data_IF_230222612948
#
_entry.id   IF_230222612948
#
_cell.length_a   1.000
_cell.length_b   1.000
_cell.length_c   1.000
_cell.angle_alpha   90.00
_cell.angle_beta   90.00
_cell.angle_gamma   90.00
#
_symmetry.space_group_name_H-M   'P 1'
#
loop_
_entity.id
_entity.type
_entity.pdbx_description
1 polymer ?
#
# COMPACT_ATOMS: atom_id res chain seq x y z
N UNK A 1 -7.85 23.77 14.94
CA UNK A 1 -8.41 22.29 14.99
C UNK A 1 -8.65 22.55 13.42
N UNK A 2 -8.10 21.60 12.66
CA UNK A 2 -8.68 21.13 11.45
C UNK A 2 -10.00 20.63 11.34
N UNK A 3 -10.57 20.61 10.34
CA UNK A 3 -11.81 19.62 9.66
C UNK A 3 -11.66 18.33 9.87
N UNK A 4 -10.16 18.18 8.72
CA UNK A 4 -9.63 16.21 8.91
C UNK A 4 -8.32 16.75 9.16
N UNK A 5 -7.46 15.45 9.76
CA UNK A 5 -6.33 15.16 8.89
C UNK A 5 -6.07 13.90 8.53
N UNK A 6 -5.12 13.59 7.32
CA UNK A 6 -4.95 12.73 6.41
C UNK A 6 -3.88 12.40 6.91
N UNK A 7 -3.86 11.20 6.94
CA UNK A 7 -2.04 10.14 7.15
C UNK A 7 -1.88 9.40 6.20
N UNK A 8 -0.92 9.81 5.45
CA UNK A 8 -0.34 8.93 4.38
C UNK A 8 -0.88 9.22 2.71
N UNK A 9 0.61 9.49 2.08
CA UNK A 9 0.45 10.06 0.61
C UNK A 9 0.29 9.39 -0.12
N UNK A 10 -0.23 7.92 -0.13
CA UNK A 10 -0.81 7.32 -1.63
C UNK A 10 -1.86 7.53 -2.19
N UNK A 11 -2.52 6.89 -3.17
CA UNK A 11 -3.61 7.33 -3.75
C UNK A 11 -4.65 7.57 -3.13
N UNK A 12 -5.29 6.67 -2.18
CA UNK A 12 -6.03 6.98 -1.41
C UNK A 12 -5.81 8.57 -0.37
N UNK A 13 -4.23 8.66 -0.32
CA UNK A 13 -4.58 9.99 0.60
C UNK A 13 -4.73 11.27 -0.22
N UNK A 14 -4.44 11.31 -1.83
CA UNK A 14 -4.23 12.41 -2.44
C UNK A 14 -5.71 12.38 -3.12
N UNK A 15 -6.15 11.45 -3.28
CA UNK A 15 -8.13 11.17 -3.44
C UNK A 15 -8.70 12.10 -2.02
N UNK A 16 -8.66 11.81 -1.53
CA UNK A 16 -9.15 12.39 0.05
C UNK A 16 -8.92 14.31 0.14
N UNK A 17 -7.52 14.35 -0.12
CA UNK A 17 -6.52 15.29 -0.02
C UNK A 17 -7.83 16.53 -1.12
N UNK A 18 -7.80 15.74 -2.50
CA UNK A 18 -8.63 16.17 -3.68
C UNK A 18 -9.88 16.80 -3.26
N UNK A 19 -10.71 15.86 -2.89
CA UNK A 19 -12.01 16.17 -2.13
C UNK A 19 -11.98 17.09 -1.76
N UNK A 20 -11.60 16.94 -0.18
CA UNK A 20 -11.51 18.08 1.13
C UNK A 20 -11.00 19.44 0.09
N UNK A 21 -10.09 20.04 -0.66
CA UNK A 21 -9.80 20.62 -1.02
C UNK A 21 -10.99 21.13 -1.70
N UNK A 22 -11.61 20.60 -2.51
CA UNK A 22 -13.41 20.76 -3.30
C UNK A 22 -14.20 21.34 -2.19
N UNK A 23 -14.41 20.58 -1.65
CA UNK A 23 -15.03 20.92 -0.52
C UNK A 23 -14.95 22.35 0.34
N UNK A 24 -13.73 23.06 0.09
CA UNK A 24 -13.17 24.14 0.95
C UNK A 24 -12.80 23.61 2.40
N UNK A 25 -12.72 22.48 2.82
CA UNK A 25 -12.47 21.99 3.93
C UNK A 25 -10.85 22.37 4.73
N UNK A 26 -10.58 22.88 5.63
CA UNK A 26 -8.92 22.98 6.64
C UNK A 26 -8.97 21.40 6.60
N UNK A 27 -7.31 21.21 6.55
CA UNK A 27 -7.13 19.76 6.16
C UNK A 27 -5.81 20.15 6.50
N UNK A 28 -5.31 19.06 7.22
CA UNK A 28 -3.63 18.99 7.23
C UNK A 28 -3.31 17.73 6.90
N UNK A 29 -2.37 17.08 5.68
CA UNK A 29 -2.20 16.42 5.15
C UNK A 29 -0.42 15.74 4.94
N UNK A 30 -0.28 14.65 6.26
CA UNK A 30 0.73 14.13 6.51
C UNK A 30 1.55 13.09 5.81
N UNK A 31 2.55 13.09 5.52
CA UNK A 31 3.30 12.11 4.77
C UNK A 31 4.42 12.40 4.19
N UNK A 32 4.81 11.24 3.06
CA UNK A 32 6.44 11.67 2.09
C UNK A 32 5.73 12.74 0.95
N UNK A 33 6.87 13.57 0.39
CA UNK A 33 6.70 14.55 -0.99
C UNK A 33 6.70 13.39 -1.84
N UNK A 34 7.41 12.17 -1.47
CA UNK A 34 7.45 11.24 -3.00
C UNK A 34 6.19 10.53 -2.80
N UNK A 35 5.20 11.50 -2.41
CA UNK A 35 3.79 10.21 -2.79
C UNK A 35 4.53 8.25 -1.91
N UNK A 36 3.61 8.25 -2.87
CA UNK A 36 3.76 6.48 -2.83
C UNK A 36 5.00 5.81 -3.68
N UNK A 37 6.31 5.18 -2.61
CA UNK A 37 7.21 5.01 -3.06
C UNK A 37 7.15 3.35 -3.77
N UNK A 38 6.13 2.57 -3.53
CA UNK A 38 5.78 1.45 -3.98
C UNK A 38 4.95 1.72 -4.93
N UNK A 39 3.97 2.52 -4.98
CA UNK A 39 3.76 3.09 -6.99
C UNK A 39 4.63 3.26 -7.68
N UNK A 40 5.48 3.95 -7.40
CA UNK A 40 6.74 4.74 -8.14
C UNK A 40 7.80 3.12 -8.37
N UNK A 41 7.87 2.06 -7.91
CA UNK A 41 8.99 1.29 -8.11
C UNK A 41 8.19 0.05 -9.18
N UNK A 42 6.37 0.41 -9.29
CA UNK A 42 6.20 -0.60 -9.89
C UNK A 42 6.30 -0.24 -11.52
N UNK A 43 6.67 -1.72 -12.16
CA UNK A 43 7.22 -1.21 -13.48
C UNK A 43 6.01 -1.04 -14.69
N UNK A 44 4.83 -1.55 -14.33
CA UNK A 44 3.47 -1.77 -14.89
C UNK A 44 2.37 -1.82 -13.98
N UNK A 45 1.67 -0.74 -13.98
CA UNK A 45 0.18 -0.81 -13.73
C UNK A 45 -1.24 -0.90 -14.35
N UNK A 46 -1.84 -2.15 -14.53
CA UNK A 46 -3.29 -2.25 -15.18
C UNK A 46 -4.70 -1.77 -14.91
N UNK A 47 -4.50 -2.36 -13.56
CA UNK A 47 -5.82 -1.83 -12.54
C UNK A 47 -6.05 -0.44 -11.86
N UNK A 48 -5.06 0.44 -12.55
CA UNK A 48 -5.79 2.09 -11.85
C UNK A 48 -6.61 2.47 -12.58
N UNK A 49 -7.76 3.14 -12.09
CA UNK A 49 -8.92 3.39 -13.06
C UNK A 49 -8.63 4.53 -13.77
N UNK A 50 -8.89 4.56 -15.20
CA UNK A 50 -8.56 5.80 -16.20
C UNK A 50 -6.98 5.43 -16.80
N UNK A 51 -6.28 4.73 -16.56
CA UNK A 51 -5.34 4.01 -16.84
C UNK A 51 -4.74 2.44 -17.27
N UNK A 52 -5.42 1.82 -18.56
CA UNK A 52 -5.40 0.93 -18.43
C UNK A 52 -3.90 0.01 -19.16
N UNK A 53 -2.86 0.97 -19.05
CA UNK A 53 -1.72 0.68 -18.60
C UNK A 53 -1.01 1.70 -18.24
N UNK A 54 0.09 2.19 -17.56
CA UNK A 54 1.09 3.20 -16.76
C UNK A 54 2.18 2.56 -15.88
N UNK A 55 3.64 3.00 -15.99
CA UNK A 55 4.45 2.59 -15.50
C UNK A 55 3.69 3.52 -14.14
N UNK A 56 4.88 3.05 -12.66
CA UNK A 56 4.46 3.70 -11.45
C UNK A 56 5.27 5.07 -11.41
N UNK A 57 6.32 5.39 -12.06
CA UNK A 57 6.63 6.73 -12.43
C UNK A 57 5.77 7.36 -13.07
N UNK A 58 5.19 7.02 -13.95
CA UNK A 58 4.26 8.29 -14.65
C UNK A 58 2.88 8.38 -13.99
N UNK A 59 2.45 7.37 -13.23
CA UNK A 59 1.67 7.75 -12.41
C UNK A 59 1.74 8.67 -11.33
N UNK A 60 2.83 8.68 -10.78
CA UNK A 60 3.29 9.39 -9.38
C UNK A 60 3.71 10.68 -10.46
N UNK A 61 4.08 10.99 -11.11
CA UNK A 61 3.91 12.34 -12.01
C UNK A 61 2.90 13.25 -12.39
N UNK A 62 1.97 12.35 -12.74
CA UNK A 62 0.53 12.79 -12.90
C UNK A 62 0.00 12.87 -11.10
N UNK A 63 0.11 12.23 -10.49
CA UNK A 63 -0.37 12.48 -9.54
C UNK A 63 0.48 13.80 -8.81
N UNK A 64 1.47 14.45 -8.77
CA UNK A 64 1.83 14.89 -8.30
C UNK A 64 1.40 16.38 -8.67
N UNK A 65 1.60 16.41 -9.97
CA UNK A 65 0.71 17.56 -11.20
C UNK A 65 -0.24 18.19 -10.89
N UNK A 66 -1.18 16.65 -10.56
CA UNK A 66 -2.87 17.11 -9.83
C UNK A 66 -2.95 18.14 -8.64
N UNK A 67 -1.78 16.98 -7.71
CA UNK A 67 -1.67 17.99 -6.32
C UNK A 67 -1.43 18.95 -6.48
N UNK A 68 -0.27 19.55 -6.87
CA UNK A 68 0.41 20.77 -7.43
C UNK A 68 -0.68 22.06 -8.05
N UNK A 69 -1.61 21.50 -9.06
CA UNK A 69 -2.57 22.23 -9.62
C UNK A 69 -3.68 22.76 -8.77
N UNK A 70 -4.21 21.51 -7.94
CA UNK A 70 -5.00 22.15 -6.60
C UNK A 70 -4.79 22.92 -5.50
N UNK A 71 -3.19 23.38 -5.90
CA UNK A 71 -2.69 23.78 -4.32
C UNK A 71 -2.86 22.76 -3.13
N UNK A 72 -1.90 21.84 -3.20
CA UNK A 72 -2.66 21.15 -2.17
C UNK A 72 -1.02 20.68 -1.46
N UNK A 73 -0.92 21.00 -0.07
CA UNK A 73 0.67 20.68 0.39
C UNK A 73 0.67 19.48 1.25
N UNK A 74 1.51 18.76 1.10
CA UNK A 74 1.87 17.80 2.57
C UNK A 74 3.25 18.10 3.30
N UNK A 75 2.65 18.08 4.51
CA UNK A 75 3.27 18.05 5.66
C UNK A 75 4.61 17.14 6.06
N UNK A 76 5.23 17.21 6.15
CA UNK A 76 6.62 15.65 5.77
C UNK A 76 6.79 16.15 7.32
N UNK A 77 5.79 14.86 8.31
CA UNK A 77 6.32 14.85 9.70
C UNK A 77 5.85 13.65 9.99
N UNK A 78 6.12 12.54 10.65
CA UNK A 78 5.60 11.15 11.39
C UNK A 78 5.15 11.12 11.56
N UNK A 79 3.81 10.87 12.05
CA UNK A 79 3.06 10.31 13.05
C UNK A 79 2.90 9.37 13.81
N UNK A 80 3.11 9.66 15.51
CA UNK A 80 3.85 8.67 16.23
C UNK A 80 2.36 7.91 17.16
N UNK A 81 1.32 8.95 17.46
CA UNK A 81 0.49 8.48 18.07
C UNK A 81 -0.93 9.62 17.51
N UNK A 82 -1.69 8.74 18.44
CA UNK A 82 -3.31 9.07 17.72
C UNK A 82 -4.09 8.53 18.55
N UNK A 83 -4.88 9.82 19.64
CA UNK A 83 -5.80 9.82 20.38
C UNK A 83 -7.31 10.52 20.24
N UNK A 84 -8.35 10.18 20.30
CA UNK A 84 -9.55 10.27 20.59
C UNK A 84 -9.49 11.48 21.45
N UNK A 85 -9.97 12.37 21.28
CA UNK A 85 -10.34 13.33 22.32
C UNK A 85 -11.09 14.61 21.85
N UNK A 86 -12.40 14.53 22.83
CA UNK A 86 -13.57 15.04 22.92
C UNK A 86 -14.47 14.61 21.68
N UNK A 87 -15.16 15.62 20.81
CA UNK A 87 -15.44 15.12 19.74
C UNK A 87 -14.81 15.22 18.48
N UNK A 88 -13.48 14.44 18.72
CA UNK A 88 -12.18 14.59 17.58
C UNK A 88 -11.14 13.86 17.65
N UNK A 89 -9.54 14.48 16.96
CA UNK A 89 -8.85 13.55 17.39
C UNK A 89 -7.47 14.40 17.43
N UNK A 90 -6.84 14.10 18.33
CA UNK A 90 -5.50 14.56 18.71
C UNK A 90 -4.25 13.40 17.65
N UNK A 91 -3.62 14.41 17.31
CA UNK A 91 -2.50 13.71 16.54
C UNK A 91 -0.94 14.08 17.28
N UNK A 92 -0.29 13.58 17.31
CA UNK A 92 0.88 13.27 17.07
C UNK A 92 1.76 13.62 15.82
N UNK A 93 2.77 14.65 15.71
CA UNK A 93 3.09 14.34 14.84
C UNK A 93 4.50 15.03 14.73
N UNK A 94 6.02 14.67 14.96
CA UNK A 94 7.40 14.91 15.04
C UNK A 94 7.20 16.24 16.37
N UNK A 95 6.70 15.29 17.66
CA UNK A 95 6.69 15.63 19.05
C UNK A 95 5.54 17.05 18.79
N UNK A 96 4.80 17.45 17.92
CA UNK A 96 3.86 18.18 17.79
C UNK A 96 2.34 17.78 17.67
N UNK A 97 1.69 18.43 18.66
CA UNK A 97 0.22 18.06 18.75
C UNK A 97 -0.39 18.82 17.83
N UNK A 98 -1.53 17.91 16.70
CA UNK A 98 -2.58 18.33 16.08
C UNK A 98 -3.54 17.74 16.33
N UNK A 99 -4.74 19.02 15.77
CA UNK A 99 -6.06 18.11 16.70
C UNK A 99 -7.21 18.63 15.25
N UNK A 100 -7.88 17.81 14.83
CA UNK A 100 -8.85 17.50 14.29
C UNK A 100 -10.27 17.06 14.35
N UNK A 101 -11.44 17.42 13.57
CA UNK A 101 -12.41 16.73 14.08
C UNK A 101 -12.13 15.20 13.44
N UNK A 102 -12.05 14.61 12.51
CA UNK A 102 -12.24 13.45 11.77
C UNK A 102 -10.94 13.27 11.36
N UNK A 103 -10.40 12.05 11.50
CA UNK A 103 -9.23 10.84 10.57
C UNK A 103 -9.72 10.62 9.53
N UNK A 104 -8.94 10.62 8.70
CA UNK A 104 -8.74 9.21 7.47
C UNK A 104 -7.41 9.32 7.09
N UNK A 105 -7.30 7.95 7.46
CA UNK A 105 -6.28 6.89 7.64
C UNK A 105 -6.02 6.15 6.24
N UNK A 106 -4.70 6.67 5.70
CA UNK A 106 -4.90 6.19 4.41
C UNK A 106 -3.22 5.46 4.08
N UNK A 107 -2.79 4.70 5.44
CA UNK A 107 -1.46 4.49 5.41
C UNK A 107 -0.78 3.31 4.71
N UNK A 108 -1.86 2.64 3.54
CA UNK A 108 -1.13 1.44 2.98
C UNK A 108 -1.19 0.08 3.12
N UNK A 109 -0.51 -0.67 2.75
CA UNK A 109 0.03 -1.90 3.64
C UNK A 109 1.32 -1.80 3.82
N UNK A 110 1.90 -1.85 5.07
CA UNK A 110 3.18 -2.00 5.71
C UNK A 110 3.51 -3.50 5.82
N UNK A 111 4.84 -3.84 4.99
CA UNK A 111 5.43 -5.09 5.85
C UNK A 111 5.75 -5.22 6.86
N UNK A 112 5.65 -5.93 7.67
CA UNK A 112 6.60 -6.04 9.30
C UNK A 112 8.49 -6.65 8.97
N UNK A 113 8.47 -7.34 7.92
CA UNK A 113 10.00 -7.62 7.57
C UNK A 113 10.48 -7.31 6.35
N UNK A 114 11.27 -6.85 5.87
CA UNK A 114 11.70 -6.78 4.46
C UNK A 114 12.28 -8.04 4.29
N UNK A 115 12.48 -8.71 3.20
CA UNK A 115 14.01 -9.97 2.63
C UNK A 115 14.61 -9.35 2.50
N UNK A 116 15.67 -10.39 2.63
CA UNK A 116 16.70 -9.66 2.12
C UNK A 116 17.07 -9.27 0.41
N UNK A 117 17.52 -8.45 -0.08
CA UNK A 117 17.88 -7.32 -1.56
C UNK A 117 15.84 -6.91 -1.82
N UNK A 118 14.93 -6.79 -1.27
CA UNK A 118 13.83 -6.78 -1.37
C UNK A 118 13.81 -5.44 -2.31
N UNK A 119 14.60 -4.33 -1.80
CA UNK A 119 14.16 -3.33 -2.40
C UNK A 119 14.55 -3.27 -3.71
N UNK A 120 15.39 -3.98 -4.40
CA UNK A 120 16.19 -4.62 -5.69
C UNK A 120 15.33 -5.62 -6.73
N UNK A 121 14.10 -5.72 -5.52
CA UNK A 121 13.27 -6.88 -6.55
C UNK A 121 12.07 -6.10 -6.09
N UNK A 122 11.59 -5.63 -6.01
CA UNK A 122 9.86 -5.05 -5.46
C UNK A 122 10.14 -4.56 -7.01
N UNK A 123 8.38 -4.56 -7.53
CA UNK A 123 8.41 -4.18 -8.79
C UNK A 123 8.73 -5.00 -10.00
N UNK A 124 9.88 -5.74 -9.52
CA UNK A 124 10.52 -6.77 -11.04
C UNK A 124 10.17 -8.28 -10.52
N UNK A 125 10.30 -8.87 -9.76
CA UNK A 125 10.14 -10.31 -9.08
C UNK A 125 9.94 -10.14 -7.97
N UNK A 126 9.27 -9.32 -7.27
CA UNK A 126 8.53 -9.39 -6.24
C UNK A 126 7.74 -8.16 -6.15
N UNK A 127 6.74 -8.85 -5.32
CA UNK A 127 5.42 -7.92 -5.27
C UNK A 127 4.56 -8.64 -3.98
N UNK A 128 3.85 -7.09 -3.36
CA UNK A 128 2.83 -7.63 -2.41
C UNK A 128 1.45 -7.44 -2.56
N UNK A 129 1.10 -6.91 -4.02
CA UNK A 129 -0.58 -7.11 -4.22
C UNK A 129 -0.90 -8.67 -5.20
N UNK A 130 -1.34 -9.42 -4.50
CA UNK A 130 -1.12 -10.96 -5.42
C UNK A 130 -2.23 -10.70 -6.82
N UNK A 131 -3.53 -9.61 -6.59
CA UNK A 131 -4.66 -9.11 -7.48
C UNK A 131 -4.08 -8.12 -8.64
N UNK A 132 -2.75 -7.58 -8.24
CA UNK A 132 -2.34 -6.41 -9.04
C UNK A 132 -1.36 -7.19 -9.82
N UNK A 133 -0.70 -7.86 -9.58
CA UNK A 133 0.40 -8.35 -10.19
C UNK A 133 0.31 -9.74 -10.59
N UNK A 134 -0.11 -10.15 -10.39
CA UNK A 134 -0.61 -11.97 -10.25
C UNK A 134 -0.54 -12.36 -11.56
N UNK A 135 -1.18 -11.79 -12.90
CA UNK A 135 -1.22 -12.53 -14.02
C UNK A 135 0.14 -12.11 -14.58
N UNK A 136 1.41 -11.49 -14.06
CA UNK A 136 2.34 -11.29 -14.33
C UNK A 136 3.26 -12.17 -14.42
N UNK A 137 2.73 -13.15 -13.43
CA UNK A 137 3.34 -14.72 -13.18
C UNK A 137 2.32 -15.72 -13.51
N UNK A 138 1.48 -15.91 -14.65
CA UNK A 138 0.90 -16.75 -15.64
C UNK A 138 1.69 -17.92 -15.97
N UNK A 139 1.64 -19.44 -16.02
CA UNK A 139 2.20 -20.26 -16.20
C UNK A 139 3.66 -20.18 -15.71
N UNK A 140 4.19 -19.39 -14.87
CA UNK A 140 5.31 -19.60 -13.82
C UNK A 140 5.27 -20.10 -12.30
N UNK A 141 6.74 -20.49 -12.08
CA UNK A 141 7.26 -20.98 -10.89
C UNK A 141 7.38 -19.26 -9.97
N UNK A 142 6.62 -19.62 -8.54
CA UNK A 142 6.72 -18.76 -8.01
C UNK A 142 7.42 -19.06 -6.35
N UNK A 143 7.41 -18.48 -5.63
CA UNK A 143 6.78 -18.43 -4.03
C UNK A 143 6.39 -17.46 -3.61
N UNK A 144 5.60 -17.97 -2.42
CA UNK A 144 4.52 -17.18 -2.24
C UNK A 144 4.72 -17.20 -0.37
N UNK A 145 4.73 -16.15 0.25
CA UNK A 145 4.67 -16.24 1.35
C UNK A 145 3.99 -15.02 2.18
N UNK A 146 3.23 -16.00 3.25
CA UNK A 146 1.76 -15.64 3.45
C UNK A 146 2.17 -15.69 5.30
N UNK A 147 1.48 -14.35 5.47
CA UNK A 147 1.81 -13.97 7.23
C UNK A 147 0.79 -14.17 7.88
N UNK A 148 -0.36 -14.17 7.64
CA UNK A 148 -1.72 -14.25 7.85
C UNK A 148 -2.54 -15.48 7.22
N UNK A 149 -3.25 -16.32 7.61
CA UNK A 149 -4.20 -17.34 7.30
C UNK A 149 -5.74 -16.61 6.58
N UNK A 150 -6.16 -16.08 7.07
CA UNK A 150 -6.51 -14.97 6.40
C UNK A 150 -6.62 -14.44 4.90
N UNK A 151 -5.64 -14.50 4.09
CA UNK A 151 -5.16 -14.31 2.87
C UNK A 151 -4.50 -15.40 2.37
N UNK A 152 -4.97 -16.51 2.46
CA UNK A 152 -5.06 -18.04 1.84
C UNK A 152 -5.84 -18.05 0.50
N UNK A 153 -7.36 -16.99 0.67
CA UNK A 153 -8.10 -16.92 -0.64
C UNK A 153 -6.59 -16.01 -1.85
N UNK A 154 -5.79 -15.43 -1.83
CA UNK A 154 -4.87 -15.01 -2.54
C UNK A 154 -3.75 -15.82 -3.17
N UNK A 155 -3.28 -16.71 -2.02
CA UNK A 155 -2.62 -18.01 -2.69
C UNK A 155 -3.12 -18.80 -3.37
N UNK A 156 -4.62 -19.47 -3.11
CA UNK A 156 -5.40 -20.24 -4.02
C UNK A 156 -5.34 -19.49 -5.54
N UNK A 157 -5.98 -17.93 -5.48
CA UNK A 157 -5.57 -17.18 -6.39
C UNK A 157 -4.24 -17.26 -7.50
N UNK A 158 -3.37 -16.97 -6.85
CA UNK A 158 -2.00 -17.11 -7.62
C UNK A 158 -1.98 -18.53 -7.70
N UNK A 159 -2.55 -19.73 -7.24
CA UNK A 159 -2.02 -21.47 -7.64
C UNK A 159 -3.18 -21.45 -9.03
N UNK A 160 -4.02 -20.67 -8.99
CA UNK A 160 -4.94 -20.99 -10.53
C UNK A 160 -3.93 -20.26 -11.68
N UNK A 161 -3.25 -18.91 -11.50
CA UNK A 161 -2.34 -18.68 -12.11
C UNK A 161 -1.30 -19.38 -12.39
N UNK A 162 -0.47 -19.71 -11.81
CA UNK A 162 0.97 -20.37 -11.64
C UNK A 162 1.07 -21.42 -12.34
N UNK A 163 2.06 -21.96 -12.70
CA UNK A 163 2.48 -23.11 -13.26
C UNK A 163 2.74 -24.39 -11.59
N UNK A 164 3.26 -23.69 -10.69
CA UNK A 164 3.80 -24.08 -9.44
C UNK A 164 3.91 -22.95 -8.56
N UNK A 165 3.58 -23.36 -7.47
CA UNK A 165 3.53 -22.24 -6.10
C UNK A 165 4.26 -23.19 -4.76
N UNK A 166 5.85 -22.27 -4.59
CA UNK A 166 6.40 -22.66 -3.20
C UNK A 166 5.78 -21.94 -2.24
N UNK A 167 4.77 -22.60 -1.33
CA UNK A 167 4.19 -21.64 -0.52
C UNK A 167 4.97 -21.58 0.87
N UNK A 168 4.70 -20.56 1.57
CA UNK A 168 5.79 -20.52 2.90
C UNK A 168 5.01 -19.42 3.71
N UNK A 169 3.98 -20.41 4.91
CA UNK A 169 3.24 -19.87 5.33
C UNK A 169 3.77 -19.18 6.79
N UNK A 170 3.74 -18.04 7.32
CA UNK A 170 4.45 -17.71 8.52
C UNK A 170 3.77 -17.62 9.97
N UNK A 171 2.42 -19.01 9.87
CA UNK A 171 1.80 -18.88 10.68
C UNK A 171 1.30 -20.63 10.49
N UNK A 172 0.24 -21.05 11.96
CA UNK A 172 0.59 -22.54 11.61
C UNK A 172 -1.02 -22.91 11.42
N UNK A 173 -1.26 -23.96 11.05
CA UNK A 173 -2.73 -24.22 10.22
C UNK A 173 -3.26 -23.85 9.35
N UNK A 174 -2.15 -24.07 8.46
CA UNK A 174 -2.49 -23.86 6.67
C UNK A 174 -3.83 -24.72 6.39
N UNK A 175 -4.69 -24.38 5.52
CA UNK A 175 -5.74 -25.11 4.90
C UNK A 175 -5.18 -25.49 3.37
N UNK A 176 -4.44 -24.76 2.76
CA UNK A 176 -3.96 -25.34 1.20
C UNK A 176 -3.63 -26.69 1.14
N UNK A 177 -4.32 -26.79 0.05
CA UNK A 177 -4.41 -27.93 -0.65
C UNK A 177 -4.08 -28.04 -1.87
N UNK A 178 -3.61 -27.76 -3.01
CA UNK A 178 -3.84 -27.90 -4.21
C UNK A 178 -2.25 -28.66 -5.25
N UNK A 179 -3.16 -29.16 -6.00
CA UNK A 179 -1.99 -30.35 -6.37
C UNK A 179 -0.71 -29.12 -7.31
N UNK A 180 -0.64 -27.93 -7.05
CA UNK A 180 0.45 -27.45 -7.82
C UNK A 180 1.15 -26.59 -6.65
N UNK A 181 0.78 -26.57 -5.53
CA UNK A 181 1.24 -25.92 -4.26
C UNK A 181 1.77 -26.60 -3.29
N UNK A 182 3.08 -26.61 -3.21
CA UNK A 182 4.22 -27.11 -2.30
C UNK A 182 4.42 -26.54 -0.76
N UNK A 183 3.70 -26.35 0.12
CA UNK A 183 4.12 -26.17 1.24
C UNK A 183 5.42 -26.27 1.86
N UNK A 184 6.37 -25.10 2.01
CA UNK A 184 7.60 -25.51 3.08
C UNK A 184 7.60 -24.46 4.25
N UNK A 185 8.50 -25.28 4.67
CA UNK A 185 8.22 -24.79 6.83
C UNK A 185 9.85 -24.09 6.98
N UNK A 186 10.69 -24.40 5.47
CA UNK A 186 11.59 -23.34 5.87
C UNK A 186 11.48 -22.07 5.80
N UNK A 187 12.40 -21.39 6.22
CA UNK A 187 12.06 -19.72 6.07
C UNK A 187 12.46 -19.42 4.75
N UNK A 188 12.19 -18.92 3.94
CA UNK A 188 12.64 -18.45 2.97
C UNK A 188 13.88 -17.14 2.97
N UNK A 189 14.68 -18.03 2.11
CA UNK A 189 16.24 -17.10 2.23
C UNK A 189 16.28 -16.18 1.62
#
# INVERSE_FOLDING_TARGET
MYDSIIIGTGPAGLSAALNLKTYKKDFIWFGSKNLSEKVQKAEKITNYPGFPQISGQELFERFDAHRRAAGIDITEKTVTNIMPAGNGFMVLADNEMYEARTLILCMGVMSAKQLDREDELLGKRLSYCATCDGMFYKDKRIAVICNDKKYEHEVKYLADLAAEVLYFPDYNDSEIELPNVNISNDAPI
#
